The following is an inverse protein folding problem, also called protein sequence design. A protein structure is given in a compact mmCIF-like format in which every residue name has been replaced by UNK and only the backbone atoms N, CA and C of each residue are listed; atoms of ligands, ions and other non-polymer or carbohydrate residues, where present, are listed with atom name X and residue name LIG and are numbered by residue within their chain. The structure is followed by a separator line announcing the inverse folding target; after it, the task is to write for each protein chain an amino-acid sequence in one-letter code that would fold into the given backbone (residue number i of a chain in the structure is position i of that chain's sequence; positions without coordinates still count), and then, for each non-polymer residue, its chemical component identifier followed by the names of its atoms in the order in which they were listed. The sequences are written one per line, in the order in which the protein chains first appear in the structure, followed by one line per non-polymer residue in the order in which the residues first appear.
data_IF_399227527614
#
_entry.id   IF_399227527614
#
_cell.length_a   1.000
_cell.length_b   1.000
_cell.length_c   1.000
_cell.angle_alpha   90.00
_cell.angle_beta   90.00
_cell.angle_gamma   90.00
#
_symmetry.space_group_name_H-M   'P 1'
#
loop_
_entity.id
_entity.type
_entity.pdbx_description
1 polymer ?
#
# COMPACT_ATOMS: atom_id res chain seq x y z
N UNK A 1 -2.31 -2.38 -18.22
CA UNK A 1 -1.00 -2.16 -17.73
C UNK A 1 -0.57 -3.33 -17.49
N UNK A 2 0.73 -3.99 -17.75
CA UNK A 2 1.19 -5.64 -17.47
C UNK A 2 1.61 -4.95 -15.68
N UNK A 3 2.14 -3.68 -15.52
CA UNK A 3 2.97 -3.68 -13.72
C UNK A 3 2.28 -2.74 -13.29
N UNK A 4 1.01 -2.91 -12.84
CA UNK A 4 0.29 -2.22 -11.80
C UNK A 4 0.99 -2.40 -10.68
N UNK A 5 0.91 -1.36 -9.76
CA UNK A 5 1.44 -1.25 -8.35
C UNK A 5 0.67 -0.73 -7.08
N UNK A 6 0.70 -0.91 -5.87
CA UNK A 6 -0.10 0.10 -5.57
C UNK A 6 0.62 1.16 -5.27
N UNK A 7 0.04 2.45 -5.11
CA UNK A 7 0.66 3.70 -4.27
C UNK A 7 0.85 4.33 -3.53
N UNK A 8 0.53 3.50 -2.05
CA UNK A 8 1.05 3.55 -0.53
C UNK A 8 2.36 3.71 0.09
N UNK A 9 3.31 2.78 -0.83
CA UNK A 9 4.56 3.13 -0.75
C UNK A 9 5.30 3.59 -1.85
N UNK A 10 5.84 4.23 -2.41
CA UNK A 10 7.08 4.32 -3.07
C UNK A 10 7.72 5.06 -3.25
N UNK A 11 9.45 4.61 -3.26
CA UNK A 11 10.44 4.98 -3.31
C UNK A 11 10.70 6.47 -4.75
N UNK A 12 10.70 7.49 -5.08
CA UNK A 12 10.99 8.63 -5.74
C UNK A 12 12.52 8.63 -5.26
N UNK A 13 13.25 8.09 -7.75
CA UNK A 13 14.37 8.57 -7.56
C UNK A 13 13.64 10.66 -8.00
N UNK A 14 13.57 11.29 -7.03
CA UNK A 14 13.21 12.87 -7.74
C UNK A 14 13.80 13.46 -8.52
N UNK A 15 15.06 13.33 -8.90
CA UNK A 15 16.27 14.34 -9.93
C UNK A 15 15.38 13.20 -11.65
N UNK A 16 15.07 12.09 -11.37
CA UNK A 16 14.97 11.48 -12.59
C UNK A 16 13.22 11.98 -12.81
N UNK A 17 12.53 11.72 -11.87
CA UNK A 17 10.84 11.99 -12.11
C UNK A 17 10.44 13.46 -12.52
N UNK A 18 11.42 14.45 -11.64
CA UNK A 18 11.22 15.85 -11.95
C UNK A 18 11.84 16.11 -13.72
N UNK A 19 12.70 15.51 -14.22
CA UNK A 19 12.96 15.47 -15.43
C UNK A 19 12.28 14.72 -16.58
N UNK A 20 11.69 13.58 -15.83
CA UNK A 20 10.14 13.10 -17.23
C UNK A 20 8.91 13.21 -17.21
N UNK A 21 8.48 13.45 -15.88
CA UNK A 21 7.15 13.70 -15.28
C UNK A 21 7.00 15.40 -15.19
N UNK A 22 6.27 16.24 -16.41
CA UNK A 22 6.00 17.48 -15.82
C UNK A 22 4.44 17.23 -15.22
N UNK A 23 4.66 18.52 -13.79
CA UNK A 23 3.14 18.75 -13.08
C UNK A 23 2.15 19.49 -14.29
N UNK A 24 2.24 20.16 -15.35
CA UNK A 24 1.36 20.34 -16.52
C UNK A 24 0.65 18.80 -17.12
N UNK A 25 1.69 17.94 -16.85
CA UNK A 25 1.10 16.30 -17.87
C UNK A 25 0.18 15.99 -16.52
N UNK A 26 0.56 15.76 -15.20
CA UNK A 26 -0.11 15.30 -14.38
C UNK A 26 -1.54 16.06 -13.54
N UNK A 27 -1.46 17.83 -13.84
CA UNK A 27 -2.39 18.19 -13.91
C UNK A 27 -3.92 17.94 -15.42
N UNK A 28 -3.73 17.67 -16.30
CA UNK A 28 -3.83 17.33 -17.22
C UNK A 28 -4.82 15.93 -17.11
N UNK A 29 -4.31 14.92 -16.36
CA UNK A 29 -5.21 13.81 -16.66
C UNK A 29 -5.65 13.79 -15.30
N UNK A 30 -5.31 14.61 -14.44
CA UNK A 30 -6.27 14.70 -12.96
C UNK A 30 -7.73 15.33 -13.79
N UNK A 31 -7.62 16.30 -14.65
CA UNK A 31 -8.68 16.71 -14.86
C UNK A 31 -9.04 15.82 -15.68
N UNK A 32 -8.82 15.20 -16.22
CA UNK A 32 -9.73 13.99 -16.85
C UNK A 32 -10.43 13.35 -16.28
N UNK A 33 -10.31 13.18 -15.00
CA UNK A 33 -11.52 13.00 -13.49
C UNK A 33 -12.27 11.06 -14.35
N UNK A 34 -11.34 10.68 -14.85
CA UNK A 34 -11.89 9.34 -15.22
C UNK A 34 -11.35 7.89 -14.63
N UNK A 35 -10.39 8.08 -13.73
CA UNK A 35 -9.78 7.08 -13.18
C UNK A 35 -10.33 6.93 -11.81
N UNK A 36 -10.35 5.25 -11.63
CA UNK A 36 -10.92 4.87 -10.69
C UNK A 36 -10.62 4.97 -9.20
N UNK A 37 -9.19 4.57 -9.67
CA UNK A 37 -8.39 4.85 -8.58
C UNK A 37 -7.33 6.08 -9.05
N UNK A 38 -7.33 7.50 -8.07
CA UNK A 38 -6.85 8.20 -8.69
C UNK A 38 -5.50 8.34 -8.98
N UNK A 39 -4.97 8.76 -8.14
CA UNK A 39 -3.78 9.42 -8.43
C UNK A 39 -2.25 8.32 -8.33
N UNK A 40 -2.95 6.74 -7.59
CA UNK A 40 -2.32 5.74 -8.15
C UNK A 40 -2.23 5.29 -9.62
N UNK A 41 -3.59 5.33 -10.79
CA UNK A 41 -4.12 4.97 -11.87
C UNK A 41 -2.81 5.77 -12.64
N UNK A 42 -2.69 7.25 -12.17
CA UNK A 42 -1.84 8.25 -12.67
C UNK A 42 -0.23 8.26 -13.20
N UNK A 43 -0.19 7.89 -11.67
CA UNK A 43 1.45 7.29 -11.54
C UNK A 43 1.65 6.08 -12.03
N UNK A 44 0.86 4.55 -12.02
CA UNK A 44 1.13 4.13 -13.14
C UNK A 44 1.07 4.54 -14.52
N UNK A 45 0.74 4.98 -15.08
CA UNK A 45 0.42 5.24 -16.40
C UNK A 45 2.06 6.32 -16.77
N UNK A 46 2.01 7.07 -15.85
CA UNK A 46 3.45 8.21 -16.30
C UNK A 46 4.28 7.00 -16.17
N UNK A 47 4.54 6.14 -15.08
CA UNK A 47 5.76 5.72 -14.56
C UNK A 47 6.01 4.28 -15.47
N UNK A 48 5.25 3.73 -16.42
CA UNK A 48 4.72 1.92 -16.36
C UNK A 48 6.32 1.90 -16.82
N UNK A 49 7.38 2.58 -17.59
CA UNK A 49 8.52 1.97 -18.26
C UNK A 49 9.68 2.20 -17.32
N UNK A 50 9.29 2.79 -16.12
CA UNK A 50 10.64 3.74 -15.24
C UNK A 50 10.53 3.41 -13.89
N UNK A 51 9.10 2.30 -13.61
CA UNK A 51 9.44 1.40 -12.20
C UNK A 51 10.18 0.51 -12.18
N UNK A 52 10.82 0.59 -10.87
CA UNK A 52 10.90 -0.78 -10.49
C UNK A 52 10.17 -1.41 -9.69
N UNK A 53 9.95 -2.84 -8.73
CA UNK A 53 9.21 -3.30 -7.93
C UNK A 53 9.71 -3.77 -6.82
N UNK A 54 9.46 -3.02 -5.41
CA UNK A 54 9.75 -3.44 -4.42
C UNK A 54 9.14 -4.73 -3.57
N UNK A 55 10.09 -5.29 -3.18
CA UNK A 55 9.97 -6.23 -2.57
C UNK A 55 8.35 -6.66 -1.73
N UNK A 56 7.26 -7.72 -1.56
CA UNK A 56 6.26 -7.70 -1.45
C UNK A 56 5.66 -6.96 0.54
N UNK A 57 7.14 -7.55 1.41
CA UNK A 57 7.23 -7.14 2.01
C UNK A 57 7.64 -5.68 2.72
N UNK A 58 7.91 -4.80 1.74
CA UNK A 58 7.60 -3.39 2.29
C UNK A 58 6.15 -2.60 1.76
N UNK A 59 5.30 -3.30 1.22
CA UNK A 59 4.32 -2.89 1.07
C UNK A 59 2.84 -4.13 1.37
N UNK A 60 3.24 -4.40 2.20
CA UNK A 60 2.07 -5.93 2.51
C UNK A 60 0.77 -5.87 3.05
N UNK A 61 -0.29 -6.28 2.27
CA UNK A 61 -1.48 -5.38 2.33
C UNK A 61 -2.71 -6.44 2.47
N UNK A 62 -2.32 -7.73 2.41
CA UNK A 62 -3.54 -8.56 2.62
C UNK A 62 -3.70 -9.60 3.52
N UNK A 63 -5.23 -10.10 4.08
CA UNK A 63 -5.18 -10.24 5.31
C UNK A 63 -4.95 -11.58 4.56
N UNK A 64 -5.36 -12.91 6.06
CA UNK A 64 -5.09 -14.44 5.45
C UNK A 64 -6.23 -14.92 4.99
N UNK A 65 -7.70 -13.80 4.42
CA UNK A 65 -9.08 -14.84 3.98
C UNK A 65 -8.64 -14.16 2.40
N UNK A 66 -8.06 -13.33 1.88
CA UNK A 66 -7.66 -12.92 0.77
C UNK A 66 -7.02 -13.68 0.26
N UNK A 67 -5.83 -13.75 0.92
CA UNK A 67 -4.31 -14.76 0.27
C UNK A 67 -5.04 -16.04 0.08
N UNK A 68 -5.63 -16.57 1.29
CA UNK A 68 -6.00 -18.34 1.03
C UNK A 68 -7.07 -18.90 0.03
N UNK A 69 -8.00 -17.98 0.77
CA UNK A 69 -9.42 -18.31 -0.03
C UNK A 69 -9.36 -17.55 -1.65
N UNK A 70 -8.87 -16.83 -1.61
CA UNK A 70 -8.64 -16.56 -3.00
C UNK A 70 -7.71 -16.08 -4.18
N UNK A 71 -6.76 -15.65 -3.51
CA UNK A 71 -5.55 -15.25 -4.19
C UNK A 71 -4.61 -16.58 -4.95
N UNK A 72 -4.95 -17.19 -3.90
CA UNK A 72 -3.88 -19.01 -3.99
C UNK A 72 -4.68 -19.53 -5.33
N UNK A 73 -5.90 -19.31 -5.49
CA UNK A 73 -7.01 -20.14 -6.72
C UNK A 73 -6.88 -19.23 -7.89
N UNK A 74 -6.06 -18.11 -7.77
CA UNK A 74 -6.36 -17.21 -8.87
C UNK A 74 -4.78 -16.59 -9.24
N UNK A 75 -3.98 -16.92 -8.89
CA UNK A 75 -2.69 -17.17 -9.12
C UNK A 75 -1.56 -17.66 -8.23
N UNK A 76 -1.40 -18.76 -8.02
CA UNK A 76 -0.72 -19.68 -6.97
C UNK A 76 0.74 -19.07 -7.06
N UNK A 77 1.50 -18.78 -7.84
CA UNK A 77 2.98 -18.00 -7.97
C UNK A 77 3.12 -16.62 -7.22
N UNK A 78 1.68 -15.46 -7.55
CA UNK A 78 1.70 -14.67 -7.03
C UNK A 78 1.35 -14.42 -5.32
N UNK A 79 0.85 -15.44 -5.50
CA UNK A 79 0.62 -15.76 -3.67
C UNK A 79 1.46 -16.25 -2.43
N UNK A 80 2.14 -17.42 -3.69
CA UNK A 80 3.29 -17.65 -2.85
C UNK A 80 4.36 -16.83 -2.52
N UNK A 81 4.29 -15.76 -3.51
CA UNK A 81 5.45 -14.58 -3.02
C UNK A 81 5.02 -13.46 -1.70
N UNK A 82 3.98 -13.52 -1.52
CA UNK A 82 3.12 -12.70 -0.79
C UNK A 82 2.69 -13.62 0.57
N UNK A 83 2.98 -14.96 0.50
CA UNK A 83 3.12 -15.42 1.56
C UNK A 83 4.23 -16.04 2.38
N UNK A 84 5.51 -15.69 0.97
CA UNK A 84 6.66 -15.77 1.76
C UNK A 84 7.27 -14.43 2.18
N UNK A 85 6.31 -12.94 1.62
CA UNK A 85 6.73 -11.85 2.32
C UNK A 85 6.29 -11.67 4.02
N UNK A 86 5.23 -12.73 3.83
CA UNK A 86 4.21 -12.49 5.54
C UNK A 86 5.75 -12.56 6.64
N UNK A 87 6.95 -13.48 6.52
CA UNK A 87 7.86 -13.95 7.22
C UNK A 87 8.79 -12.90 7.72
N UNK A 88 8.50 -11.91 7.11
CA UNK A 88 9.80 -10.34 7.54
C UNK A 88 8.79 -9.33 7.11
N UNK A 89 7.73 -8.76 7.22
CA UNK A 89 7.05 -8.11 6.75
C UNK A 89 7.60 -6.66 7.48
N UNK A 90 7.94 -6.04 6.83
CA UNK A 90 8.88 -4.43 6.94
C UNK A 90 7.73 -3.30 7.08
N UNK A 91 6.49 -3.02 6.50
CA UNK A 91 5.69 -2.43 5.99
C UNK A 91 3.89 -3.01 6.16
N UNK A 92 3.50 -3.26 7.17
CA UNK A 92 2.06 -3.23 7.03
C UNK A 92 1.63 -2.05 6.52
N UNK A 93 0.91 -2.55 5.54
CA UNK A 93 -0.17 -1.47 4.96
C UNK A 93 -2.09 -1.81 4.80
N UNK A 94 -2.22 -0.95 5.92
CA UNK A 94 -4.12 -1.78 6.22
C UNK A 94 -4.28 -0.47 4.94
N UNK A 95 -5.05 -1.49 4.14
CA UNK A 95 -6.18 -1.17 2.61
C UNK A 95 -7.13 -1.59 2.92
N UNK A 96 -8.42 -0.19 2.58
CA UNK A 96 -9.49 -0.33 2.77
C UNK A 96 -10.19 -1.66 1.61
N UNK A 97 -10.72 -2.71 2.16
CA UNK A 97 -11.46 -3.72 0.91
C UNK A 97 -12.44 -4.02 1.23
N UNK A 98 -13.19 -4.02 2.58
CA UNK A 98 -14.69 -4.35 3.03
C UNK A 98 -14.77 -3.33 4.40
N UNK A 99 -16.09 -3.36 4.24
CA UNK A 99 -16.43 -2.74 5.78
C UNK A 99 -15.60 -3.76 6.98
N UNK A 100 -15.17 -2.67 8.01
CA UNK A 100 -14.62 -3.35 9.32
C UNK A 100 -12.98 -4.11 8.57
N UNK A 101 -12.35 -3.59 8.09
CA UNK A 101 -10.71 -3.84 7.28
C UNK A 101 -9.88 -3.86 7.97
N UNK A 102 -9.89 -1.89 8.88
CA UNK A 102 -9.21 -1.30 9.77
C UNK A 102 -9.22 -1.29 11.05
N UNK A 103 -7.99 -1.75 11.64
CA UNK A 103 -7.77 -1.64 12.95
C UNK A 103 -8.57 -0.68 14.16
N UNK A 104 -8.72 0.10 13.52
CA UNK A 104 -9.94 1.40 14.30
C UNK A 104 -11.37 0.85 14.39
N UNK A 105 -11.68 0.06 13.33
CA UNK A 105 -13.12 -0.40 13.27
C UNK A 105 -13.89 -1.50 14.13
N UNK A 106 -12.58 -1.95 14.63
CA UNK A 106 -12.59 -3.52 15.32
C UNK A 106 -13.02 -3.03 17.26
N UNK A 107 -13.92 -3.77 17.66
CA UNK A 107 -14.27 -3.84 18.79
C UNK A 107 -13.17 -4.79 19.82
N UNK A 108 -12.61 -5.47 18.84
CA UNK A 108 -11.21 -6.64 19.42
C UNK A 108 -10.32 -6.45 18.60
N UNK A 109 -9.00 -6.61 19.00
CA UNK A 109 -8.03 -7.18 18.32
C UNK A 109 -7.97 -8.35 17.76
N UNK A 110 -7.84 -8.06 16.18
CA UNK A 110 -7.80 -9.37 15.39
C UNK A 110 -6.57 -10.26 15.44
N UNK A 111 -5.55 -9.88 15.43
CA UNK A 111 -3.87 -10.47 15.36
C UNK A 111 -3.14 -9.15 15.73
N UNK A 112 -1.93 -9.58 15.71
CA UNK A 112 -0.90 -9.43 16.06
C UNK A 112 -0.25 -7.56 15.27
N UNK A 113 -0.59 -7.60 14.45
CA UNK A 113 -0.36 -6.65 13.04
C UNK A 113 -1.50 -5.79 13.96
N UNK A 114 -2.84 -5.72 14.11
CA UNK A 114 -3.72 -5.13 14.75
C UNK A 114 -3.35 -4.37 16.14
N UNK A 115 -2.87 -5.47 16.86
CA UNK A 115 -2.03 -5.28 18.66
C UNK A 115 -0.84 -4.20 18.14
N UNK A 116 -0.03 -4.17 17.27
CA UNK A 116 0.76 -3.11 16.90
C UNK A 116 0.49 -2.09 16.61
N UNK A 117 -0.69 -1.84 15.76
CA UNK A 117 -0.64 -0.55 15.21
C UNK A 117 -1.62 0.35 16.99
N UNK A 118 -2.38 -0.11 17.61
CA UNK A 118 -2.90 -0.22 19.01
C UNK A 118 -1.77 0.58 19.68
N UNK A 119 -0.76 -0.20 19.97
CA UNK A 119 0.73 0.05 20.72
C UNK A 119 1.05 1.13 20.55
N UNK A 120 1.32 1.20 19.07
CA UNK A 120 2.18 2.35 18.39
C UNK A 120 1.50 3.95 18.35
N UNK A 121 0.28 3.67 18.33
CA UNK A 121 -0.72 4.87 18.73
C UNK A 121 -0.54 5.13 19.49
N UNK A 122 -0.84 4.48 21.03
CA UNK A 122 -0.83 4.84 22.55
C UNK A 122 0.79 5.49 23.06
N UNK A 123 1.94 4.44 22.66
CA UNK A 123 3.29 5.21 22.66
C UNK A 123 3.61 6.59 22.24
N UNK A 124 2.55 7.03 20.91
CA UNK A 124 3.14 8.49 19.88
C UNK A 124 2.15 9.64 20.96
N UNK A 125 0.79 8.77 21.55
CA UNK A 125 -0.02 10.09 22.13
C UNK A 125 0.76 10.55 23.61
N UNK A 126 1.55 9.33 24.24
CA UNK A 126 2.28 9.53 25.75
C UNK A 126 3.39 10.37 25.02
N UNK A 127 3.95 9.99 24.27
CA UNK A 127 5.36 10.73 23.64
C UNK A 127 5.40 12.42 23.24
N UNK A 128 3.75 12.77 22.65
CA UNK A 128 3.39 13.93 22.26
C UNK A 128 2.65 14.27 23.79
N UNK A 129 2.58 13.78 24.80
CA UNK A 129 2.27 14.93 26.19
C UNK A 129 3.66 15.32 26.94
N UNK A 130 5.01 14.69 26.48
CA UNK A 130 5.71 14.93 27.24
C UNK A 130 6.43 16.32 26.32
N UNK A 131 6.41 16.21 24.97
CA UNK A 131 6.51 17.06 24.04
C UNK A 131 6.52 18.22 24.24
N UNK A 132 5.42 18.81 25.19
CA UNK A 132 4.55 20.01 24.86
C UNK A 132 5.31 20.90 26.16
#
# INVERSE_FOLDING_TARGET
MKNYVNSGVILFNVETYNNLITTNKILEMINENKYQYLDQTILNILCEESMTFLPYEYNYQKDDHWLFDWAQHKNERVANLIIAARENVKIRHFVEFEKHSMPWEHVTVQDQWEKDFWKYLYVIKEISMILQ
#
